data_IF_260445252846
#
_entry.id   IF_260445252846
#
_cell.length_a   1.000
_cell.length_b   1.000
_cell.length_c   1.000
_cell.angle_alpha   90.00
_cell.angle_beta   90.00
_cell.angle_gamma   90.00
#
_symmetry.space_group_name_H-M   'P 1'
#
loop_
_entity.id
_entity.type
_entity.pdbx_description
1 polymer ?
#
# COMPACT_ATOMS: atom_id res chain seq x y z
N UNK A 1 -28.06 1.63 -4.02
CA UNK A 1 -26.79 0.88 -3.38
C UNK A 1 -27.22 -0.20 -2.40
N UNK A 2 -26.66 -1.27 -2.58
CA UNK A 2 -26.81 -2.96 -1.68
C UNK A 2 -25.39 -2.73 -1.29
N UNK A 3 -25.59 -2.42 0.14
CA UNK A 3 -24.35 -2.83 1.35
C UNK A 3 -24.20 -4.27 1.16
N UNK A 4 -23.08 -4.08 1.78
CA UNK A 4 -23.01 -5.46 2.61
C UNK A 4 -23.93 -6.31 3.53
N UNK A 5 -23.66 -5.02 4.46
CA UNK A 5 -24.89 -5.13 5.58
C UNK A 5 -26.50 -5.48 4.90
N UNK A 6 -27.08 -4.32 4.09
CA UNK A 6 -27.98 -4.58 3.53
C UNK A 6 -28.24 -5.78 2.62
N UNK A 7 -27.42 -6.35 2.12
CA UNK A 7 -27.38 -7.71 1.31
C UNK A 7 -27.79 -8.75 2.05
N UNK A 8 -26.84 -8.71 2.55
CA UNK A 8 -27.19 -10.25 3.82
C UNK A 8 -27.99 -9.83 5.28
N UNK A 9 -28.72 -8.74 5.15
CA UNK A 9 -29.48 -8.36 6.20
C UNK A 9 -28.48 -7.84 8.02
N UNK A 10 -27.23 -7.69 7.94
CA UNK A 10 -26.51 -7.87 8.66
C UNK A 10 -26.42 -6.62 10.02
N UNK A 11 -27.06 -6.24 10.79
CA UNK A 11 -27.16 -5.22 11.80
C UNK A 11 -26.29 -5.26 12.75
N UNK A 12 -26.02 -3.72 13.19
CA UNK A 12 -25.16 -3.22 14.41
C UNK A 12 -23.86 -2.70 13.70
N UNK A 13 -22.26 -2.31 14.71
CA UNK A 13 -21.54 -2.66 14.43
C UNK A 13 -20.53 -3.67 13.43
N UNK A 14 -20.23 -3.42 12.25
CA UNK A 14 -19.26 -3.74 11.42
C UNK A 14 -18.33 -3.70 12.17
N UNK A 15 -17.20 -4.89 12.04
CA UNK A 15 -16.06 -4.88 12.09
C UNK A 15 -14.82 -4.93 10.52
N UNK A 16 -15.84 -4.85 9.47
CA UNK A 16 -15.05 -5.46 8.26
C UNK A 16 -15.68 -3.55 7.62
N UNK A 17 -15.39 -2.93 6.47
CA UNK A 17 -15.29 -2.23 5.59
C UNK A 17 -17.05 -2.72 5.08
N UNK A 18 -17.95 -1.77 4.99
CA UNK A 18 -19.31 -2.35 4.43
C UNK A 18 -19.00 -1.17 3.27
N UNK A 19 -18.96 -2.01 2.10
CA UNK A 19 -18.86 -1.75 0.90
C UNK A 19 -20.44 -2.03 -0.08
N UNK A 20 -20.69 -1.55 -1.36
CA UNK A 20 -21.69 -1.54 -1.63
C UNK A 20 -21.02 -2.60 -2.72
N UNK A 21 -21.89 -3.58 -2.94
CA UNK A 21 -21.42 -4.54 -3.47
C UNK A 21 -21.96 -5.06 -5.19
N UNK A 22 -21.88 -4.03 -5.86
CA UNK A 22 -22.21 -3.39 -6.87
C UNK A 22 -21.25 -2.92 -7.91
N UNK A 23 -20.54 -1.99 -7.20
CA UNK A 23 -19.73 -0.31 -7.57
C UNK A 23 -18.43 -0.68 -7.03
N UNK A 24 -17.79 -0.04 -7.36
CA UNK A 24 -16.51 0.24 -6.52
C UNK A 24 -16.29 1.26 -5.75
N UNK A 25 -16.08 1.32 -4.41
CA UNK A 25 -15.89 2.39 -3.51
C UNK A 25 -15.12 3.29 -3.22
N UNK A 26 -14.53 3.50 -4.07
CA UNK A 26 -13.11 4.52 -4.14
C UNK A 26 -12.33 4.31 -2.39
N UNK A 27 -12.04 3.62 -2.23
CA UNK A 27 -11.49 2.76 -1.17
C UNK A 27 -10.37 2.09 -0.95
N UNK A 28 -9.00 2.52 -0.52
CA UNK A 28 -7.66 1.80 -0.78
C UNK A 28 -7.33 1.40 0.31
N UNK A 29 -6.87 -0.64 0.20
CA UNK A 29 -6.27 -0.89 1.63
C UNK A 29 -5.11 -0.45 1.41
N UNK A 30 -4.86 0.01 2.62
CA UNK A 30 -3.15 1.00 2.86
C UNK A 30 -2.75 0.19 3.91
N UNK A 31 -1.33 -0.34 3.31
CA UNK A 31 -0.65 -0.99 3.90
C UNK A 31 0.11 -0.02 5.38
N UNK A 32 0.18 0.81 5.28
CA UNK A 32 1.32 1.54 6.42
C UNK A 32 -0.51 1.78 7.80
N UNK A 33 -1.64 2.66 6.99
CA UNK A 33 -2.96 1.55 8.30
C UNK A 33 -3.00 0.31 8.58
N UNK A 34 -2.54 -0.45 7.61
CA UNK A 34 -2.71 -2.18 8.28
C UNK A 34 -1.50 -2.18 9.51
N UNK A 35 -0.49 -1.72 9.21
CA UNK A 35 0.87 -1.73 9.68
C UNK A 35 0.41 -1.01 11.03
N UNK A 36 0.17 -0.61 11.47
CA UNK A 36 -0.40 0.43 12.66
C UNK A 36 -1.67 0.07 13.10
N UNK A 37 -2.47 -1.11 12.92
CA UNK A 37 -3.47 -1.58 13.37
C UNK A 37 -3.05 -2.55 14.36
N UNK A 38 -3.56 -2.60 15.49
CA UNK A 38 -3.11 -3.32 16.33
C UNK A 38 -4.71 -4.59 16.28
N UNK A 39 -5.65 -4.49 15.77
CA UNK A 39 -6.63 -5.34 15.90
C UNK A 39 -7.11 -5.26 14.09
N UNK A 40 -7.99 -6.65 13.99
CA UNK A 40 -8.00 -7.81 14.64
C UNK A 40 -7.17 -8.47 14.69
N UNK A 41 -6.61 -9.48 15.69
CA UNK A 41 -5.73 -10.42 15.65
C UNK A 41 -6.06 -11.69 15.22
N UNK A 42 -5.40 -12.77 14.70
CA UNK A 42 -4.13 -12.85 14.13
C UNK A 42 -3.97 -11.90 12.90
N UNK A 43 -4.58 -11.83 12.35
CA UNK A 43 -5.00 -11.40 11.11
C UNK A 43 -3.85 -10.33 10.91
N UNK A 44 -3.90 -9.27 11.72
CA UNK A 44 -3.17 -7.99 11.10
C UNK A 44 -1.43 -8.16 11.51
N UNK A 45 -1.21 -8.90 12.42
CA UNK A 45 0.26 -9.12 12.31
C UNK A 45 0.26 -10.04 11.40
N UNK A 46 -0.14 -11.34 11.25
CA UNK A 46 -0.37 -11.93 9.78
C UNK A 46 0.02 -11.43 8.50
N UNK A 47 -0.69 -10.30 8.28
CA UNK A 47 -0.80 -9.44 7.15
C UNK A 47 0.55 -8.28 7.41
N UNK A 48 1.08 -7.82 8.17
CA UNK A 48 2.79 -7.31 8.13
C UNK A 48 3.49 -7.96 8.11
N UNK A 49 3.51 -9.45 8.67
CA UNK A 49 4.30 -10.28 8.40
C UNK A 49 4.32 -10.60 6.44
N UNK A 50 3.30 -10.66 5.79
CA UNK A 50 3.20 -10.82 4.60
C UNK A 50 4.09 -9.52 3.90
N UNK A 51 3.55 -9.27 3.98
CA UNK A 51 4.39 -7.46 3.61
C UNK A 51 5.63 -7.12 3.97
N UNK A 52 6.25 -7.09 4.90
CA UNK A 52 7.43 -7.48 5.24
C UNK A 52 8.41 -8.50 4.49
N UNK A 53 7.88 -9.86 4.78
CA UNK A 53 8.16 -10.84 3.88
C UNK A 53 8.19 -10.78 2.29
N UNK A 54 7.78 -10.24 1.93
CA UNK A 54 7.00 -10.11 0.50
C UNK A 54 8.40 -9.07 -0.02
N UNK A 55 8.46 -7.78 0.69
CA UNK A 55 9.55 -6.73 0.41
C UNK A 55 10.65 -7.01 0.54
N UNK A 56 11.09 -7.63 1.63
CA UNK A 56 12.40 -8.22 1.93
C UNK A 56 13.14 -9.06 0.79
N UNK A 57 12.62 -10.13 0.40
CA UNK A 57 12.26 -11.07 -0.67
C UNK A 57 12.83 -10.34 -2.24
N UNK A 58 11.99 -9.29 -2.42
CA UNK A 58 11.86 -8.57 -3.62
C UNK A 58 13.35 -7.70 -3.78
N UNK A 59 13.44 -7.11 -2.52
CA UNK A 59 14.74 -6.11 -2.05
C UNK A 59 15.98 -6.90 -2.57
N UNK A 60 15.85 -8.58 -1.24
CA UNK A 60 17.20 -8.89 -1.78
C UNK A 60 17.56 -9.39 -3.24
N UNK A 61 16.77 -10.23 -4.02
CA UNK A 61 16.18 -10.54 -5.09
C UNK A 61 16.71 -9.16 -6.00
N UNK A 62 16.68 -8.11 -6.27
CA UNK A 62 16.95 -7.14 -6.65
C UNK A 62 18.14 -6.35 -6.52
N UNK A 63 18.85 -6.29 -5.48
CA UNK A 63 19.97 -6.33 -4.80
C UNK A 63 21.06 -7.65 -5.72
N UNK A 64 20.55 -8.24 -5.54
CA UNK A 64 21.44 -9.50 -6.00
C UNK A 64 22.20 -9.16 -6.75
N UNK A 65 23.74 -9.40 -6.99
CA UNK A 65 24.64 -9.47 -8.48
C UNK A 65 24.43 -10.73 -9.21
N UNK A 66 23.53 -11.40 -8.80
CA UNK A 66 23.08 -12.74 -9.63
C UNK A 66 21.98 -12.45 -10.47
N UNK A 67 21.97 -12.41 -11.75
CA UNK A 67 21.44 -12.53 -12.84
C UNK A 67 19.89 -13.17 -12.97
N UNK A 68 19.94 -14.35 -12.26
CA UNK A 68 18.67 -15.28 -11.52
C UNK A 68 17.90 -14.46 -10.45
N UNK A 69 18.14 -14.02 -9.44
CA UNK A 69 17.86 -13.60 -8.56
C UNK A 69 16.86 -12.29 -8.68
N UNK A 70 17.95 -11.64 -9.95
CA UNK A 70 17.07 -10.11 -10.36
C UNK A 70 15.74 -10.60 -11.24
N UNK A 71 15.81 -11.60 -11.97
CA UNK A 71 14.62 -12.31 -12.48
C UNK A 71 13.98 -12.59 -11.92
N UNK A 72 14.05 -13.20 -11.17
CA UNK A 72 12.93 -13.73 -9.74
C UNK A 72 12.29 -12.71 -9.17
N UNK A 73 12.79 -11.58 -8.65
CA UNK A 73 12.39 -10.43 -8.17
C UNK A 73 11.72 -9.44 -8.74
N UNK A 74 12.38 -9.64 -10.73
CA UNK A 74 11.31 -9.51 -12.02
C UNK A 74 10.25 -9.94 -11.76
N UNK A 75 10.32 -11.31 -11.73
CA UNK A 75 8.41 -12.23 -11.70
C UNK A 75 7.82 -11.85 -10.77
N UNK A 76 8.39 -11.86 -9.25
CA UNK A 76 7.39 -11.70 -8.07
C UNK A 76 6.63 -10.36 -8.42
N UNK A 77 6.98 -9.75 -8.99
CA UNK A 77 6.56 -8.06 -8.97
C UNK A 77 5.57 -8.08 -10.49
N UNK A 78 5.42 -9.10 -11.08
CA UNK A 78 4.54 -9.22 -12.59
C UNK A 78 3.24 -10.13 -12.26
N UNK A 79 2.98 -10.51 -10.71
CA UNK A 79 1.97 -11.96 -10.35
C UNK A 79 0.96 -11.22 -9.31
N UNK A 80 0.43 -9.68 -10.27
CA UNK A 80 -0.76 -9.19 -9.52
C UNK A 80 -1.88 -9.38 -10.15
N UNK A 81 -2.65 -10.14 -9.44
CA UNK A 81 -4.08 -9.78 -10.12
C UNK A 81 -5.46 -8.97 -9.65
N UNK A 82 -5.83 -8.35 -10.11
CA UNK A 82 -6.52 -6.89 -9.53
C UNK A 82 -7.60 -7.80 -8.48
N UNK A 83 -8.06 -6.68 -7.21
CA UNK A 83 -8.44 -8.32 -5.69
C UNK A 83 -9.89 -7.65 -5.93
N UNK A 84 -10.41 -7.90 -7.23
CA UNK A 84 -11.93 -7.06 -7.40
C UNK A 84 -12.79 -7.78 -5.61
N UNK A 85 -12.39 -8.98 -5.30
CA UNK A 85 -12.94 -9.70 -4.45
C UNK A 85 -13.66 -8.92 -3.18
N UNK A 86 -12.96 -7.48 -2.82
CA UNK A 86 -12.91 -6.63 -1.50
C UNK A 86 -13.91 -5.57 -2.36
N UNK A 87 -14.24 -5.27 -2.98
CA UNK A 87 -15.34 -4.58 -4.11
C UNK A 87 -14.31 -2.49 -3.74
N UNK A 88 -13.14 -2.59 -3.03
CA UNK A 88 -11.98 -1.61 -3.07
C UNK A 88 -11.82 -1.07 -4.46
N UNK A 89 -11.07 -0.23 -4.58
CA UNK A 89 -10.59 0.20 -5.56
C UNK A 89 -11.31 1.47 -6.54
N UNK A 90 -11.08 1.39 -8.16
CA UNK A 90 -11.49 2.48 -9.00
C UNK A 90 -11.97 1.43 -10.31
N UNK A 91 -13.34 1.50 -10.99
CA UNK A 91 -14.05 0.51 -11.76
C UNK A 91 -13.21 0.78 -13.28
N UNK A 92 -12.63 1.74 -13.49
CA UNK A 92 -11.44 3.00 -14.59
C UNK A 92 -10.84 2.38 -14.65
N UNK A 93 -9.28 2.24 -13.79
CA UNK A 93 -8.26 2.69 -13.52
C UNK A 93 -7.90 1.31 -12.59
N UNK A 94 -7.71 0.25 -12.91
CA UNK A 94 -6.80 -0.84 -11.96
C UNK A 94 -5.66 -1.34 -13.35
N UNK A 95 -5.05 -2.29 -13.08
CA UNK A 95 -4.55 -2.86 -13.94
C UNK A 95 -5.45 -4.21 -14.50
N UNK A 96 -5.95 -3.64 -15.60
CA UNK A 96 -6.97 -4.64 -16.32
C UNK A 96 -6.42 -5.27 -17.08
N UNK A 97 -6.49 -6.53 -17.33
CA UNK A 97 -5.87 -7.96 -17.76
C UNK A 97 -4.27 -7.92 -17.29
N UNK A 98 -4.05 -9.30 -18.01
CA UNK A 98 -2.28 -9.58 -17.86
C UNK A 98 -0.98 -8.87 -17.58
N UNK A 99 -1.76 -7.71 -19.41
CA UNK A 99 -0.44 -6.81 -19.38
C UNK A 99 -0.68 -5.44 -18.45
N UNK A 100 -1.44 -5.47 -17.69
CA UNK A 100 -1.59 -4.04 -16.46
C UNK A 100 -0.24 -4.59 -15.56
N UNK A 101 -0.57 -5.82 -14.86
CA UNK A 101 0.54 -6.05 -14.54
C UNK A 101 1.64 -6.11 -14.25
N UNK A 102 1.63 -6.78 -15.50
CA UNK A 102 3.31 -6.95 -16.12
C UNK A 102 3.63 -5.84 -16.18
N UNK A 103 3.10 -4.63 -17.07
CA UNK A 103 3.67 -3.01 -17.17
C UNK A 103 4.08 -2.75 -15.83
N UNK A 104 3.44 -2.86 -15.05
CA UNK A 104 3.83 -2.30 -13.63
C UNK A 104 4.83 -3.28 -12.68
N UNK A 105 4.80 -4.56 -12.87
CA UNK A 105 6.21 -5.20 -12.07
C UNK A 105 7.56 -4.40 -13.06
N UNK A 106 7.37 -4.17 -14.38
CA UNK A 106 8.10 -3.68 -15.04
C UNK A 106 8.51 -2.16 -14.63
N UNK A 107 7.51 -1.20 -14.10
CA UNK A 107 7.56 -0.23 -13.71
C UNK A 107 8.57 -0.05 -12.39
N UNK A 108 7.77 -0.68 -11.56
CA UNK A 108 8.77 -0.95 -10.36
C UNK A 108 10.36 -1.40 -10.82
N UNK A 109 10.25 -2.55 -11.21
CA UNK A 109 11.36 -2.56 -11.51
C UNK A 109 12.56 -1.93 -12.38
N UNK A 110 12.70 -1.28 -13.11
CA UNK A 110 13.04 -0.41 -14.15
C UNK A 110 13.08 1.05 -13.21
N UNK A 111 12.24 1.45 -12.22
CA UNK A 111 12.97 2.26 -11.61
C UNK A 111 13.52 2.22 -10.40
N UNK A 112 13.55 0.47 -9.89
CA UNK A 112 14.79 0.28 -9.11
C UNK A 112 16.01 -0.30 -9.70
N UNK A 113 16.11 -0.31 -11.52
CA UNK A 113 17.50 -0.11 -12.09
C UNK A 113 17.89 1.47 -12.77
N UNK A 114 16.96 2.28 -13.39
CA UNK A 114 17.73 3.54 -13.26
C UNK A 114 17.65 4.56 -12.35
N UNK A 115 16.82 4.49 -11.54
CA UNK A 115 17.53 4.94 -10.05
C UNK A 115 18.11 4.08 -8.84
N UNK A 116 18.11 3.33 -9.21
CA UNK A 116 18.31 1.52 -8.58
C UNK A 116 19.24 2.68 -7.15
N UNK A 117 20.24 2.54 -7.26
CA UNK A 117 21.38 3.11 -6.57
C UNK A 117 21.24 4.26 -5.64
N UNK A 118 20.08 5.33 -5.71
CA UNK A 118 19.27 6.32 -5.37
C UNK A 118 18.00 6.09 -4.27
N UNK A 119 17.57 5.15 -4.97
CA UNK A 119 16.27 4.54 -4.54
C UNK A 119 16.44 3.04 -3.16
N UNK A 120 17.70 2.89 -3.32
CA UNK A 120 18.27 2.03 -2.55
C UNK A 120 19.43 2.43 -1.34
N UNK A 121 19.87 3.44 -1.94
CA UNK A 121 20.56 4.51 -0.67
C UNK A 121 19.70 5.16 0.50
N UNK A 122 18.45 5.65 -0.13
CA UNK A 122 16.79 6.06 0.59
C UNK A 122 16.25 5.24 1.43
N UNK A 123 16.61 3.85 1.08
CA UNK A 123 15.62 3.35 1.80
C UNK A 123 14.23 2.99 1.19
N UNK A 124 14.04 3.25 0.39
CA UNK A 124 12.36 2.91 -0.18
C UNK A 124 12.28 1.88 -0.32
N UNK A 125 13.20 0.67 -0.55
CA UNK A 125 12.53 -0.53 -0.42
C UNK A 125 12.21 -1.48 0.79
N UNK A 126 12.63 -0.67 1.70
CA UNK A 126 13.22 -1.08 3.42
C UNK A 126 11.29 -1.06 3.35
N UNK A 127 10.05 -1.20 2.82
CA UNK A 127 8.72 -0.92 3.13
C UNK A 127 8.03 -0.78 2.31
N UNK A 128 6.82 -1.89 2.43
CA UNK A 128 5.92 -1.66 0.94
C UNK A 128 5.44 -0.26 1.20
N UNK A 129 4.91 0.33 2.12
CA UNK A 129 4.15 1.98 2.48
C UNK A 129 5.37 2.85 1.58
N UNK A 130 6.29 2.62 1.48
CA UNK A 130 7.29 3.91 0.56
C UNK A 130 7.46 3.21 -0.35
N UNK A 131 6.75 2.91 -1.45
CA UNK A 131 6.82 2.66 -2.80
C UNK A 131 5.94 3.96 -3.92
N UNK A 132 4.96 4.62 -2.61
CA UNK A 132 3.98 5.11 -3.42
C UNK A 132 5.29 6.41 -3.37
N UNK A 133 6.00 6.53 -2.86
CA UNK A 133 6.46 8.09 -2.75
C UNK A 133 7.86 8.09 -3.35
N UNK A 134 8.09 7.56 -3.71
CA UNK A 134 9.27 6.88 -4.55
C UNK A 134 9.21 7.05 -5.91
N UNK A 135 8.24 5.63 -6.52
CA UNK A 135 8.16 4.58 -7.62
C UNK A 135 7.10 5.52 -8.36
N UNK A 136 7.32 6.17 -9.53
CA UNK A 136 6.37 6.76 -10.79
C UNK A 136 5.32 6.34 -11.25
N UNK A 137 4.12 6.54 -11.51
CA UNK A 137 3.33 5.64 -11.36
C UNK A 137 2.51 5.00 -10.54
N UNK A 138 3.15 4.25 -9.22
CA UNK A 138 2.58 3.68 -8.09
C UNK A 138 2.37 5.29 -7.42
N UNK A 139 0.73 4.61 -7.33
CA UNK A 139 -0.46 5.76 -6.03
C UNK A 139 -1.12 4.63 -5.61
N UNK A 140 -2.16 5.01 -4.88
CA UNK A 140 -2.98 4.29 -4.27
C UNK A 140 -3.72 3.33 -5.16
N UNK A 141 -4.08 3.33 -5.89
CA UNK A 141 -4.90 1.79 -6.47
C UNK A 141 -3.95 0.52 -6.77
N UNK A 142 -2.75 1.19 -7.31
CA UNK A 142 -1.37 0.13 -7.61
C UNK A 142 -1.26 -0.35 -6.13
N UNK A 143 -0.98 0.71 -5.28
CA UNK A 143 -0.54 0.05 -3.81
C UNK A 143 -1.57 -0.78 -2.76
N UNK A 144 -2.83 -0.08 -3.02
CA UNK A 144 -4.07 -1.07 -2.81
C UNK A 144 -4.23 -2.78 -3.16
N UNK A 145 -3.79 -2.58 -4.53
CA UNK A 145 -3.53 -3.81 -5.71
C UNK A 145 -2.91 -5.08 -5.03
N UNK A 146 -1.80 -4.60 -5.17
CA UNK A 146 -0.33 -5.06 -4.57
C UNK A 146 0.05 -5.41 -2.94
N UNK A 147 -0.67 -4.78 -1.94
CA UNK A 147 -0.81 -4.64 -0.68
C UNK A 147 -2.19 -5.97 -0.37
N UNK A 148 -3.31 -5.92 -0.70
CA UNK A 148 -3.75 -6.60 -0.79
C UNK A 148 -4.31 -7.99 -1.28
N UNK A 149 -3.75 -8.61 -2.32
CA UNK A 149 -2.60 -9.64 -2.84
C UNK A 149 -1.48 -10.21 -2.02
N UNK A 150 -0.62 -9.74 -1.37
CA UNK A 150 0.61 -9.85 -0.68
C UNK A 150 -0.53 -10.32 0.72
N UNK A 151 -1.75 -9.84 0.97
CA UNK A 151 -2.23 -10.02 2.25
C UNK A 151 -3.28 -10.77 2.05
N UNK A 152 -3.61 -11.66 0.81
CA UNK A 152 -4.54 -12.34 0.48
C UNK A 152 -4.47 -13.13 1.47
N UNK A 153 -3.77 -13.82 1.97
CA UNK A 153 -4.11 -15.04 3.00
C UNK A 153 -4.76 -14.51 3.85
N UNK A 154 -4.28 -13.04 4.88
CA UNK A 154 -4.45 -12.86 6.38
C UNK A 154 -6.08 -12.41 6.06
N UNK A 155 -6.62 -11.94 4.55
CA UNK A 155 -7.65 -11.34 4.85
C UNK A 155 -9.07 -12.50 4.75
N UNK A 156 -8.50 -13.40 3.73
CA UNK A 156 -9.35 -14.58 3.67
C UNK A 156 -9.60 -15.18 5.07
N UNK A 157 -8.30 -15.45 6.07
CA UNK A 157 -8.67 -15.96 7.55
C UNK A 157 -9.57 -15.27 8.03
N UNK A 158 -9.79 -13.86 7.85
CA UNK A 158 -10.37 -12.60 8.54
C UNK A 158 -11.81 -12.98 7.61
N UNK A 159 -12.08 -13.14 6.70
CA UNK A 159 -13.60 -12.90 5.94
C UNK A 159 -13.85 -14.69 6.58
N UNK A 160 -13.02 -15.37 6.82
CA UNK A 160 -13.89 -16.73 7.48
C UNK A 160 -14.07 -16.88 8.80
N UNK A 161 -13.49 -16.01 9.78
CA UNK A 161 -13.98 -15.59 10.97
C UNK A 161 -15.13 -14.82 11.14
N UNK A 162 -15.27 -13.89 10.16
CA UNK A 162 -16.50 -12.98 9.77
C UNK A 162 -18.31 -14.25 9.31
N UNK A 163 -17.40 -15.06 8.45
CA UNK A 163 -18.97 -16.16 7.94
C UNK A 163 -18.59 -16.97 9.59
N UNK A 164 -18.09 -16.95 10.24
CA UNK A 164 -18.80 -18.00 11.51
C UNK A 164 -19.30 -16.92 12.34
N UNK A 165 -18.72 -16.10 12.59
CA UNK A 165 -19.44 -14.98 13.56
C UNK A 165 -20.46 -14.58 13.28
N UNK A 166 -21.25 -14.35 11.82
CA UNK A 166 -22.07 -13.31 11.46
C UNK A 166 -22.94 -14.57 10.44
N UNK A 167 -23.91 -15.03 11.32
CA UNK A 167 -24.70 -16.49 10.76
C UNK A 167 -25.05 -15.76 9.37
N UNK A 168 -25.63 -14.75 9.30
CA UNK A 168 -26.05 -13.99 7.73
C UNK A 168 -25.84 -14.42 6.63
N UNK A 169 -24.83 -14.76 6.71
CA UNK A 169 -23.85 -15.36 5.50
C UNK A 169 -23.99 -16.30 4.65
N UNK A 170 -24.92 -17.16 5.67
CA UNK A 170 -25.40 -18.68 4.82
C UNK A 170 -26.57 -19.17 5.71
N UNK A 171 -27.96 -17.77 6.06
CA UNK A 171 -28.78 -17.84 6.24
C UNK A 171 -29.52 -16.84 4.57
N UNK A 172 -31.33 -17.16 4.75
CA UNK A 172 -31.64 -16.78 3.96
C UNK A 172 -31.48 -16.66 2.42
N UNK A 173 -30.63 -18.23 2.36
CA UNK A 173 -30.06 -18.58 0.71
C UNK A 173 -29.06 -17.69 0.40
N UNK A 174 -28.54 -17.11 0.86
CA UNK A 174 -26.74 -16.69 1.26
C UNK A 174 -25.63 -18.48 1.02
N UNK A 175 -24.71 -17.81 0.75
CA UNK A 175 -23.84 -19.12 0.84
C UNK A 175 -22.34 -18.69 0.50
N UNK A 176 -21.88 -19.65 1.13
CA UNK A 176 -20.18 -19.80 1.27
C UNK A 176 -19.65 -20.81 -0.42
N UNK A 177 -18.83 -20.42 -0.67
CA UNK A 177 -18.49 -21.10 -1.92
C UNK A 177 -16.50 -21.57 -1.53
N UNK A 178 -16.82 -22.04 -2.40
CA UNK A 178 -14.57 -22.31 -2.62
C UNK A 178 -14.35 -22.29 -3.45
N UNK A 179 -12.78 -21.10 -3.68
CA UNK A 179 -12.20 -20.49 -4.89
C UNK A 179 -10.87 -20.73 -4.53
N UNK A 180 -10.31 -21.47 -5.69
CA UNK A 180 -9.02 -21.14 -5.93
C UNK A 180 -8.01 -19.71 -6.04
N UNK A 181 -7.23 -19.33 -5.06
CA UNK A 181 -6.27 -17.97 -5.27
C UNK A 181 -5.12 -17.73 -5.11
N UNK A 182 -4.54 -17.31 -5.18
CA UNK A 182 -3.04 -16.95 -5.69
C UNK A 182 -2.81 -16.03 -4.47
N UNK A 183 -1.58 -16.79 -3.58
CA UNK A 183 -1.25 -16.23 -2.17
C UNK A 183 0.04 -15.74 -2.05
N UNK A 184 0.76 -15.42 -1.12
CA UNK A 184 2.18 -14.97 -0.55
C UNK A 184 2.55 -15.84 0.24
N UNK A 185 3.08 -16.88 -0.29
CA UNK A 185 3.90 -18.32 0.93
C UNK A 185 4.59 -17.56 1.79
N UNK A 186 4.32 -16.94 2.98
CA UNK A 186 5.84 -17.07 3.76
C UNK A 186 6.93 -17.82 3.87
N UNK A 187 6.54 -19.06 3.66
CA UNK A 187 7.53 -20.25 4.36
C UNK A 187 8.56 -20.51 3.16
N UNK A 188 7.82 -20.96 1.37
CA UNK A 188 8.91 -20.69 0.44
C UNK A 188 9.32 -19.54 -0.15
N UNK A 189 8.62 -18.21 0.23
CA UNK A 189 8.68 -16.81 -0.10
C UNK A 189 8.11 -16.70 -1.75
N UNK A 190 7.23 -17.43 -2.30
CA UNK A 190 7.03 -17.21 -3.48
C UNK A 190 5.10 -17.03 -3.84
N UNK A 191 5.09 -16.92 -5.04
CA UNK A 191 3.61 -16.74 -5.11
C UNK A 191 2.88 -18.51 -4.93
N UNK A 192 1.90 -18.63 -4.47
CA UNK A 192 1.14 -20.39 -4.69
C UNK A 192 -0.31 -19.84 -3.99
N UNK A 193 -0.64 -21.34 -4.27
CA UNK A 193 -2.33 -21.13 -4.81
C UNK A 193 -3.26 -21.96 -3.20
N UNK A 194 -4.06 -20.97 -2.75
CA UNK A 194 -4.65 -21.74 -2.14
C UNK A 194 -6.35 -21.81 -2.23
N UNK A 195 -6.73 -22.77 -1.49
CA UNK A 195 -8.42 -23.22 -1.62
C UNK A 195 -9.03 -22.38 -0.13
N UNK A 196 -9.80 -21.17 -0.74
CA UNK A 196 -10.53 -20.64 0.53
C UNK A 196 -11.74 -20.63 0.56
N UNK A 197 -12.60 -20.38 1.77
CA UNK A 197 -14.01 -20.29 1.40
C UNK A 197 -14.66 -18.83 1.85
N UNK A 198 -15.49 -18.48 0.69
CA UNK A 198 -15.67 -17.01 0.83
C UNK A 198 -17.00 -17.04 0.28
N UNK A 199 -17.92 -16.00 1.38
CA UNK A 199 -19.32 -15.41 1.14
C UNK A 199 -19.15 -15.06 -0.44
N UNK A 200 -20.98 -15.58 -1.18
CA UNK A 200 -20.65 -14.92 -2.23
C UNK A 200 -21.84 -13.66 -2.38
N UNK A 201 -21.61 -13.21 -3.06
CA UNK A 201 -22.57 -11.57 -3.52
C UNK A 201 -22.96 -11.52 -4.31
N UNK A 202 -24.26 -11.60 -4.55
CA UNK A 202 -24.42 -11.43 -6.17
C UNK A 202 -23.79 -12.44 -7.27
N UNK A 203 -24.04 -13.57 -7.05
CA UNK A 203 -22.78 -15.14 -8.04
C UNK A 203 -21.23 -14.74 -7.64
N UNK A 204 -20.46 -13.91 -7.22
CA UNK A 204 -19.34 -12.84 -6.93
C UNK A 204 -18.82 -13.53 -5.70
N UNK A 205 -17.53 -14.11 -5.26
CA UNK A 205 -17.07 -14.14 -4.07
C UNK A 205 -16.45 -12.34 -3.36
N UNK A 206 -16.94 -12.31 -1.91
CA UNK A 206 -15.99 -11.22 -1.19
C UNK A 206 -15.50 -11.94 -0.66
N UNK A 207 -14.16 -10.81 -0.18
CA UNK A 207 -13.80 -10.72 0.67
C UNK A 207 -13.21 -9.66 1.43
N UNK A 208 -13.78 -9.90 2.76
CA UNK A 208 -13.75 -8.83 3.41
C UNK A 208 -13.01 -7.96 4.12
N UNK A 209 -12.44 -6.51 4.41
CA UNK A 209 -11.60 -5.75 5.05
C UNK A 209 -12.12 -5.29 6.05
N UNK A 210 -10.52 -5.89 7.24
CA UNK A 210 -11.38 -4.90 8.61
C UNK A 210 -11.83 -3.17 8.37
N UNK A 211 -12.43 -2.88 9.15
CA UNK A 211 -12.38 -1.23 9.38
C UNK A 211 -10.98 -0.93 9.66
N UNK A 212 -10.64 0.46 8.96
CA UNK A 212 -9.31 1.12 9.62
C UNK A 212 -8.50 0.25 8.51
N UNK A 213 -8.47 -0.39 7.84
CA UNK A 213 -7.51 -1.09 7.04
C UNK A 213 -7.77 -0.08 5.55
N UNK A 214 -8.88 0.34 4.99
CA UNK A 214 -9.58 0.70 4.00
C UNK A 214 -9.49 2.05 4.51
N UNK A 215 -9.13 3.24 3.35
CA UNK A 215 -9.41 3.96 3.26
C UNK A 215 -9.40 4.84 1.78
N UNK A 216 -9.42 6.35 1.97
CA UNK A 216 -9.76 7.14 0.69
C UNK A 216 -8.79 7.74 0.02
N UNK A 217 -7.60 7.57 0.96
CA UNK A 217 -6.09 7.98 0.52
C UNK A 217 -5.18 7.10 1.50
N UNK A 218 -3.78 7.21 0.88
CA UNK A 218 -2.89 6.59 1.80
C UNK A 218 -1.95 7.29 2.59
N UNK A 219 -1.96 6.97 3.57
CA UNK A 219 -1.17 7.38 4.98
C UNK A 219 0.09 8.32 4.49
N UNK A 220 1.04 6.98 3.75
CA UNK A 220 2.39 7.51 3.07
C UNK A 220 2.09 7.50 1.54
N UNK A 221 1.66 8.82 1.12
CA UNK A 221 1.63 9.49 -0.64
C UNK A 221 2.43 10.71 -0.80
N UNK A 222 2.65 10.37 -2.17
CA UNK A 222 4.07 11.31 -2.31
C UNK A 222 4.13 12.99 -2.35
N UNK A 223 2.61 13.54 -2.43
CA UNK A 223 2.09 14.56 -2.46
C UNK A 223 2.42 14.99 -1.11
N UNK A 224 1.98 14.24 0.17
CA UNK A 224 2.17 14.39 2.17
C UNK A 224 3.78 14.22 1.87
N UNK A 225 4.57 13.45 1.09
CA UNK A 225 5.99 13.46 1.86
C UNK A 225 6.88 14.63 1.10
N UNK A 226 6.22 15.07 -0.28
CA UNK A 226 6.63 16.17 -0.99
C UNK A 226 6.41 17.37 0.08
N UNK A 227 5.33 17.30 0.27
CA UNK A 227 4.90 18.51 0.82
C UNK A 227 5.16 18.82 2.55
N UNK A 228 5.38 17.85 3.26
CA UNK A 228 5.93 18.02 4.63
C UNK A 228 7.84 17.74 4.94
N UNK A 229 8.35 16.78 3.85
CA UNK A 229 9.53 16.51 4.35
C UNK A 229 10.00 17.23 3.36
N UNK A 230 9.96 16.70 2.06
CA UNK A 230 11.14 17.37 0.75
C UNK A 230 10.79 19.08 0.68
N UNK A 231 9.69 19.88 0.39
CA UNK A 231 9.79 21.15 1.20
C UNK A 231 10.35 21.64 2.23
N UNK A 232 10.19 20.54 3.17
CA UNK A 232 10.74 21.07 5.14
C UNK A 232 12.09 21.36 4.84
N UNK A 233 12.66 20.01 4.28
CA UNK A 233 14.21 20.39 4.14
C UNK A 233 14.74 21.07 3.60
N UNK A 234 14.38 21.26 2.48
CA UNK A 234 14.80 22.47 1.44
C UNK A 234 15.02 23.75 2.47
N UNK A 235 13.56 24.18 2.90
CA UNK A 235 13.74 25.37 3.86
C UNK A 235 14.23 25.27 5.02
N UNK A 236 14.95 23.83 5.75
CA UNK A 236 15.77 24.18 6.62
C UNK A 236 17.21 24.27 5.96
N UNK A 237 17.62 23.74 4.99
CA UNK A 237 19.14 23.54 3.79
C UNK A 237 19.40 25.49 3.65
N UNK A 238 17.78 26.53 3.52
CA UNK A 238 17.98 27.50 2.68
C UNK A 238 17.89 28.47 3.98
N UNK A 239 17.47 27.74 5.58
CA UNK A 239 17.38 28.64 6.37
C UNK A 239 18.86 29.33 6.80
N UNK A 240 18.48 30.87 7.39
CA UNK A 240 19.38 32.07 7.58
C UNK A 240 18.76 32.57 9.01
N UNK A 241 19.91 32.71 9.93
CA UNK A 241 19.90 33.72 11.17
C UNK A 241 19.42 35.00 10.69
N UNK A 242 18.13 35.84 10.86
CA UNK A 242 18.04 37.50 10.99
C UNK A 242 18.32 38.19 12.11
N UNK A 243 18.58 39.04 11.15
CA UNK A 243 18.80 40.62 12.55
C UNK A 243 18.69 40.21 13.82
N UNK A 244 16.82 39.74 14.23
CA UNK A 244 16.26 39.76 15.55
C UNK A 244 16.77 37.83 16.16
N UNK A 245 17.81 37.22 15.37
CA UNK A 245 18.26 36.05 15.94
C UNK A 245 17.31 34.73 15.58
N UNK A 246 16.26 34.94 14.84
CA UNK A 246 15.37 34.26 14.52
C UNK A 246 15.22 33.11 13.33
N UNK A 247 15.53 32.16 13.12
CA UNK A 247 15.67 31.40 11.47
C UNK A 247 14.54 32.05 10.42
N UNK A 248 15.07 32.43 9.86
CA UNK A 248 13.89 33.13 8.56
C UNK A 248 13.71 31.79 7.49
N UNK A 249 12.64 31.58 7.09
CA UNK A 249 12.92 30.39 6.31
C UNK A 249 11.76 30.71 4.67
N UNK A 250 12.59 30.50 3.48
CA UNK A 250 11.22 30.35 2.64
C UNK A 250 10.08 30.17 2.51
N UNK A 251 9.22 30.51 1.82
CA UNK A 251 7.60 30.33 2.10
C UNK A 251 7.86 28.95 0.84
N UNK A 252 6.71 27.98 1.64
CA UNK A 252 6.91 26.50 0.54
C UNK A 252 6.00 26.85 -0.62
N UNK A 253 5.41 28.11 -0.80
CA UNK A 253 4.98 28.37 -1.74
C UNK A 253 6.19 28.89 -3.20
N UNK A 254 6.75 29.71 -2.81
CA UNK A 254 7.54 30.38 -3.32
C UNK A 254 8.42 29.04 -3.94
N UNK A 255 9.19 28.24 -3.07
CA UNK A 255 9.58 26.96 -3.18
C UNK A 255 9.22 26.11 -4.05
N UNK A 256 7.84 25.73 -4.01
CA UNK A 256 6.68 25.37 -5.07
C UNK A 256 6.92 25.96 -6.55
N UNK A 257 7.02 26.95 -6.55
CA UNK A 257 7.18 27.58 -7.95
C UNK A 257 8.52 27.60 -8.18
N UNK A 258 9.95 27.01 -8.01
CA UNK A 258 10.91 26.97 -8.29
C UNK A 258 11.29 26.14 -9.67
N UNK A 259 12.01 26.34 -9.91
CA UNK A 259 12.01 24.88 -11.47
C UNK A 259 12.11 23.58 -11.06
N UNK A 260 13.46 23.30 -10.19
CA UNK A 260 14.09 22.45 -9.27
C UNK A 260 13.07 21.64 -8.71
N UNK A 261 12.19 22.10 -8.06
CA UNK A 261 11.08 21.77 -7.43
C UNK A 261 9.95 21.68 -8.11
N UNK A 262 9.26 22.16 -8.99
CA UNK A 262 8.26 22.51 -9.78
C UNK A 262 7.68 21.23 -10.12
N UNK A 263 8.70 20.07 -10.86
CA UNK A 263 8.16 18.58 -11.39
C UNK A 263 8.33 17.80 -9.90
N UNK A 264 6.74 18.34 -9.22
CA UNK A 264 5.82 17.77 -7.70
C UNK A 264 5.39 16.50 -8.16
N UNK A 265 6.32 16.04 -8.50
CA UNK A 265 6.70 14.08 -8.58
C UNK A 265 7.22 13.22 -8.05
N UNK A 266 7.51 11.57 -8.70
CA UNK A 266 8.64 10.96 -7.67
C UNK A 266 10.23 11.51 -7.84
N UNK A 267 10.60 11.83 -8.76
CA UNK A 267 11.79 12.22 -9.21
C UNK A 267 12.28 13.34 -8.21
N UNK A 268 11.69 14.48 -8.00
CA UNK A 268 12.00 15.43 -7.45
C UNK A 268 11.73 14.69 -5.43
N UNK A 269 11.27 13.97 -5.29
CA UNK A 269 11.00 13.34 -4.17
C UNK A 269 12.58 12.36 -3.82
N UNK A 270 12.75 11.40 -4.63
CA UNK A 270 14.54 11.35 -4.81
C UNK A 270 15.32 12.34 -4.95
N UNK A 271 15.49 13.03 -5.73
CA UNK A 271 16.81 14.03 -5.72
C UNK A 271 16.81 14.66 -4.33
N UNK A 272 15.97 15.33 -4.08
CA UNK A 272 15.99 15.45 -2.38
C UNK A 272 15.98 14.84 -1.27
N UNK A 273 15.90 14.04 -1.82
CA UNK A 273 16.04 12.46 -0.23
C UNK A 273 17.15 11.84 -0.60
N UNK A 274 18.14 12.00 -1.81
CA UNK A 274 19.33 11.27 -1.54
C UNK A 274 20.49 12.78 -1.28
N UNK A 275 20.28 13.85 -1.59
CA UNK A 275 20.44 14.99 -0.61
C UNK A 275 20.43 15.06 0.63
N UNK A 276 19.41 15.01 1.00
CA UNK A 276 19.27 15.04 2.46
C UNK A 276 20.09 13.31 3.15
N UNK A 277 20.02 12.35 2.47
CA UNK A 277 21.07 11.21 2.78
C UNK A 277 22.42 11.83 2.90
N UNK A 278 22.78 12.06 2.16
CA UNK A 278 24.38 12.40 2.11
C UNK A 278 24.72 13.61 3.43
N UNK A 279 23.56 14.10 3.43
CA UNK A 279 23.41 14.93 4.55
C UNK A 279 23.56 14.70 6.35
N UNK A 280 23.34 13.28 6.19
CA UNK A 280 22.57 12.61 7.69
C UNK A 280 21.10 12.91 7.54
N UNK A 281 20.46 12.78 6.92
CA UNK A 281 19.18 13.19 7.57
C UNK A 281 18.07 12.08 6.47
N UNK A 282 17.43 10.96 7.69
CA UNK A 282 16.14 10.38 6.87
C UNK A 282 15.17 10.75 7.15
N UNK A 283 15.05 11.76 5.69
CA UNK A 283 13.49 12.03 5.35
C UNK A 283 12.36 10.77 5.23
N UNK A 284 12.67 9.80 4.68
CA UNK A 284 11.74 8.61 4.87
C UNK A 284 11.48 8.05 6.17
N UNK A 285 11.94 8.37 6.84
CA UNK A 285 12.14 7.85 8.64
C UNK A 285 11.26 8.53 8.99
N UNK A 286 11.90 10.17 9.59
CA UNK A 286 11.25 11.35 9.63
C UNK A 286 9.62 11.31 9.63
N UNK A 287 9.53 10.95 8.02
CA UNK A 287 8.01 11.13 7.44
C UNK A 287 7.01 9.98 8.21
N UNK A 288 7.70 8.94 8.77
CA UNK A 288 7.09 7.62 9.06
C UNK A 288 6.89 8.23 10.42
N UNK A 289 7.63 8.46 10.99
CA UNK A 289 7.33 9.55 12.42
C UNK A 289 6.63 10.35 12.65
N UNK A 290 5.89 11.49 11.57
CA UNK A 290 5.51 12.38 11.66
C UNK A 290 3.86 11.65 11.63
N UNK A 291 4.05 10.44 10.77
CA UNK A 291 2.38 9.83 10.42
C UNK A 291 2.12 9.14 11.38
N UNK A 292 3.19 8.13 11.77
CA UNK A 292 2.80 7.17 12.82
C UNK A 292 2.14 7.89 13.82
N UNK A 293 2.67 9.46 14.60
CA UNK A 293 2.10 10.01 15.89
C UNK A 293 1.09 10.73 15.54
N UNK A 294 0.46 11.49 14.08
CA UNK A 294 -0.47 11.49 13.82
C UNK A 294 -2.03 10.50 14.07
N UNK A 295 -1.45 9.19 13.50
CA UNK A 295 -2.89 7.96 13.08
C UNK A 295 -2.34 7.15 13.94
N UNK A 296 -1.65 7.13 15.04
CA UNK A 296 -1.44 6.01 16.42
C UNK A 296 -2.87 5.87 16.91
N UNK A 297 -3.90 6.66 17.17
CA UNK A 297 -5.01 6.97 17.76
C UNK A 297 -6.35 6.49 17.25
N UNK A 298 -6.43 5.77 15.82
CA UNK A 298 -7.35 5.13 15.19
C UNK A 298 -7.31 3.49 14.98
N UNK A 299 -7.77 2.73 16.47
CA UNK A 299 -7.76 1.74 16.85
C UNK A 299 -9.07 1.56 17.03
#
# INVERSE_FOLDING_TARGET
>A
MSRISDFYGITGSLPFVDVDINIDNLLYVDPHAVRLSKNPQPFAMDAVRSMDSFIDQVTGDILSSSVAANRHGEDLLQHFTEPWETRLGMAAEGFSGHGGAAAVGTMIADTFRTDARAVLEIGALKRLERLPLFVEGVDKDITSDITTRIIFHPLAAFTAQMVADFPQFTAGGHRVESFRRQFWNLSTREWDEIGVSLPVADGKPLLLVPVGWGRGSLLMSARRYYGKSVLGYVQDEEAYVGGDGKPIKSNKDELRARPSLKPRGRKTNIDVTVRADANGEDLPGEFTTYVDGKWTDVA
#
